data_IF_542016907031
#
_entry.id   IF_542016907031
#
_cell.length_a   1.000
_cell.length_b   1.000
_cell.length_c   1.000
_cell.angle_alpha   90.00
_cell.angle_beta   90.00
_cell.angle_gamma   90.00
#
_symmetry.space_group_name_H-M   'P 1'
#
loop_
_entity.id
_entity.type
_entity.pdbx_description
1 polymer ?
#
# COMPACT_ATOMS: atom_id res chain seq x y z
N UNK A 1 -15.44 -11.88 -9.32
CA UNK A 1 -14.89 -11.92 -7.99
C UNK A 1 -16.72 -11.10 -7.34
N UNK A 2 -17.08 -12.07 -6.13
CA UNK A 2 -18.39 -11.71 -5.31
C UNK A 2 -17.68 -10.30 -4.65
N UNK A 3 -18.39 -9.45 -3.91
CA UNK A 3 -17.77 -8.53 -2.64
C UNK A 3 -17.72 -9.25 -1.47
N UNK A 4 -18.51 -11.11 -1.52
CA UNK A 4 -18.65 -11.72 -0.35
C UNK A 4 -17.49 -12.52 -0.30
N UNK A 5 -16.65 -12.41 -1.19
CA UNK A 5 -15.43 -13.33 -1.41
C UNK A 5 -13.90 -12.59 -1.15
N UNK A 6 -14.15 -11.13 -0.41
CA UNK A 6 -12.89 -10.06 -0.34
C UNK A 6 -11.96 -10.50 1.15
N UNK A 7 -11.11 -10.70 0.99
CA UNK A 7 -10.42 -11.35 1.78
C UNK A 7 -10.53 -10.42 3.26
N UNK A 8 -10.08 -10.78 4.28
CA UNK A 8 -9.72 -9.80 5.65
C UNK A 8 -8.59 -8.72 5.55
N UNK A 9 -7.53 -8.85 4.85
CA UNK A 9 -6.53 -7.89 4.14
C UNK A 9 -7.48 -6.80 2.93
N UNK A 10 -8.18 -6.96 2.00
CA UNK A 10 -8.55 -6.45 1.19
C UNK A 10 -9.48 -5.27 1.22
N UNK A 11 -10.27 -6.34 2.58
CA UNK A 11 -11.00 -5.28 3.22
C UNK A 11 -9.97 -4.11 3.97
N UNK A 12 -9.03 -4.31 4.75
CA UNK A 12 -8.19 -3.60 5.07
C UNK A 12 -7.60 -2.40 4.33
N UNK A 13 -7.14 -3.07 3.06
CA UNK A 13 -6.57 -2.63 2.17
C UNK A 13 -7.61 -1.18 1.37
N UNK A 14 -8.90 -1.57 1.26
CA UNK A 14 -9.91 -0.66 1.04
C UNK A 14 -9.92 0.69 2.09
N UNK A 15 -10.35 0.03 2.74
CA UNK A 15 -10.47 0.98 4.68
C UNK A 15 -8.84 2.44 4.15
N UNK A 16 -8.16 1.40 4.16
CA UNK A 16 -6.73 2.45 4.02
C UNK A 16 -7.08 3.71 2.52
N UNK A 17 -7.16 2.57 1.56
CA UNK A 17 -7.33 3.40 0.56
C UNK A 17 -8.66 4.60 0.28
N UNK A 18 -9.89 4.79 1.21
CA UNK A 18 -10.96 4.99 1.52
C UNK A 18 -10.31 6.34 2.94
N UNK A 19 -9.24 6.08 3.57
CA UNK A 19 -8.74 7.18 4.54
C UNK A 19 -7.75 8.74 3.44
N UNK A 20 -7.02 7.37 2.38
CA UNK A 20 -6.41 9.01 1.86
C UNK A 20 -6.91 8.98 0.19
N UNK A 21 -8.26 9.16 0.08
CA UNK A 21 -9.07 9.49 -1.38
C UNK A 21 -10.74 10.21 -1.06
N UNK A 22 -10.92 10.90 -2.09
CA UNK A 22 -12.13 10.88 -1.73
C UNK A 22 -12.81 11.51 -3.08
N UNK A 23 -14.00 11.46 -3.88
CA UNK A 23 -14.50 11.35 -4.86
C UNK A 23 -15.05 12.66 -4.95
N UNK A 24 -14.85 13.64 -6.22
CA UNK A 24 -15.70 14.59 -5.82
C UNK A 24 -17.05 14.34 -5.96
N UNK A 25 -18.11 15.11 -4.83
CA UNK A 25 -19.61 15.39 -5.09
C UNK A 25 -20.08 16.41 -6.01
N UNK A 26 -19.61 17.45 -6.00
CA UNK A 26 -19.73 18.68 -6.91
C UNK A 26 -18.61 19.09 -8.02
N UNK A 27 -18.84 20.09 -8.53
CA UNK A 27 -17.75 20.54 -9.40
C UNK A 27 -17.00 21.39 -8.99
N UNK A 28 -16.87 21.80 -7.83
CA UNK A 28 -16.53 22.84 -7.12
C UNK A 28 -15.73 21.75 -6.17
N UNK A 29 -15.70 20.72 -5.84
CA UNK A 29 -14.78 19.52 -4.48
C UNK A 29 -13.98 19.11 -5.25
N UNK A 30 -12.68 19.29 -4.42
CA UNK A 30 -11.47 19.10 -4.85
C UNK A 30 -11.55 16.99 -4.60
N UNK A 31 -11.17 16.34 -5.95
CA UNK A 31 -10.83 15.27 -5.79
C UNK A 31 -9.51 15.19 -4.59
N UNK A 32 -9.29 14.21 -3.94
CA UNK A 32 -8.40 13.63 -3.43
C UNK A 32 -7.50 12.19 -3.82
N UNK A 33 -6.16 11.90 -4.56
CA UNK A 33 -5.79 10.70 -5.05
C UNK A 33 -4.75 10.36 -4.29
N UNK A 34 -4.70 9.08 -3.66
CA UNK A 34 -3.48 8.30 -2.94
C UNK A 34 -2.31 7.51 -4.19
N UNK A 35 -1.34 8.12 -4.35
CA UNK A 35 0.03 7.98 -5.46
C UNK A 35 0.17 6.71 -4.72
N UNK A 36 0.42 5.69 -6.14
CA UNK A 36 1.30 4.55 -6.44
C UNK A 36 2.36 4.11 -4.63
N UNK A 37 3.13 4.57 -4.99
CA UNK A 37 4.21 4.74 -4.06
C UNK A 37 3.43 5.20 -2.39
N UNK A 38 3.59 6.48 -2.37
CA UNK A 38 2.50 6.25 -0.73
C UNK A 38 1.57 5.27 -0.37
N UNK A 39 0.90 4.76 -1.15
CA UNK A 39 0.08 3.64 -0.98
C UNK A 39 1.13 2.80 -0.54
N UNK A 40 1.86 2.03 -1.04
CA UNK A 40 2.54 1.04 -1.12
C UNK A 40 3.64 1.15 -0.03
N UNK A 41 3.70 2.33 0.72
CA UNK A 41 4.76 2.24 1.80
C UNK A 41 3.34 2.24 3.02
N UNK A 42 2.71 2.55 2.76
CA UNK A 42 1.68 2.33 3.91
C UNK A 42 1.32 0.75 3.89
N UNK A 43 0.93 0.07 2.85
CA UNK A 43 0.90 -1.47 3.11
C UNK A 43 2.18 -2.22 3.08
N UNK A 44 3.35 -1.78 3.33
CA UNK A 44 4.57 -2.29 3.73
C UNK A 44 4.72 -1.55 5.28
N UNK A 45 4.10 -0.95 6.10
CA UNK A 45 4.20 0.05 7.23
C UNK A 45 2.83 -1.30 8.26
N UNK A 46 2.11 -1.62 6.88
CA UNK A 46 0.69 -2.39 7.43
C UNK A 46 1.38 -4.09 7.83
N UNK A 47 2.52 -4.41 6.52
CA UNK A 47 3.04 -6.10 6.97
C UNK A 47 3.54 -5.95 8.01
N UNK A 48 4.75 -4.98 8.14
CA UNK A 48 5.99 -4.84 9.56
C UNK A 48 5.11 -4.50 11.17
N UNK A 49 4.07 -4.02 11.00
CA UNK A 49 2.95 -4.07 11.72
C UNK A 49 2.20 -5.21 12.33
N UNK A 50 1.87 -5.77 11.48
CA UNK A 50 0.88 -7.13 11.30
C UNK A 50 -0.44 -6.95 11.19
N UNK A 51 -0.73 -5.61 10.75
CA UNK A 51 -2.21 -5.23 10.36
C UNK A 51 -2.55 -5.54 9.02
N UNK A 52 -1.72 -5.89 8.15
CA UNK A 52 -1.95 -7.06 7.16
C UNK A 52 -1.23 -8.71 7.59
N UNK A 53 -2.12 -9.11 7.41
CA UNK A 53 -1.02 -10.74 8.17
C UNK A 53 -0.99 -11.92 6.38
N UNK A 54 -1.43 -11.69 6.07
CA UNK A 54 -0.88 -12.41 4.43
C UNK A 54 -0.71 -11.97 3.27
N UNK A 55 0.17 -10.56 3.62
CA UNK A 55 0.79 -10.02 2.65
C UNK A 55 2.19 -10.09 2.93
N UNK A 56 3.03 -10.18 2.22
CA UNK A 56 4.48 -10.05 2.08
C UNK A 56 5.15 -9.30 1.70
N UNK A 57 6.22 -8.83 2.03
CA UNK A 57 6.83 -8.09 1.23
C UNK A 57 8.61 -8.07 0.63
N UNK A 58 8.56 -7.80 -1.00
CA UNK A 58 10.01 -8.16 -1.68
C UNK A 58 10.45 -6.75 -2.24
N UNK A 59 11.91 -6.84 -2.19
CA UNK A 59 12.06 -5.53 -2.84
C UNK A 59 12.32 -5.74 -4.40
N UNK A 60 11.87 -4.66 -4.80
CA UNK A 60 10.76 -4.31 -6.01
C UNK A 60 11.99 -2.74 -6.65
N UNK A 61 12.19 -2.94 -7.96
CA UNK A 61 13.33 -1.76 -8.40
C UNK A 61 11.75 -0.54 -8.77
N UNK A 62 11.63 0.58 -8.45
CA UNK A 62 10.84 1.77 -8.49
C UNK A 62 11.71 2.76 -8.82
N UNK A 63 10.50 3.69 -9.44
CA UNK A 63 10.89 5.52 -9.57
C UNK A 63 10.48 5.72 -9.03
N UNK A 64 10.94 6.63 -8.15
CA UNK A 64 10.68 8.06 -7.34
C UNK A 64 11.24 9.28 -7.04
N UNK A 65 10.52 10.40 -7.48
CA UNK A 65 11.18 11.62 -7.75
C UNK A 65 12.49 11.42 -8.55
N UNK A 66 12.21 10.44 -9.56
CA UNK A 66 13.08 11.25 -10.52
C UNK A 66 14.40 10.21 -10.28
N UNK A 67 14.55 9.35 -9.24
CA UNK A 67 15.30 8.19 -8.53
C UNK A 67 14.94 6.97 -8.61
N UNK A 68 15.80 5.77 -9.43
CA UNK A 68 15.43 4.58 -9.77
C UNK A 68 15.77 4.11 -8.15
N UNK A 69 15.03 2.88 -7.44
CA UNK A 69 15.46 2.64 -6.07
C UNK A 69 14.69 1.51 -5.36
N UNK A 70 15.99 0.84 -4.84
CA UNK A 70 14.59 -0.45 -3.75
C UNK A 70 14.02 0.04 -3.42
N UNK A 71 12.33 -0.51 -3.21
CA UNK A 71 11.50 -0.31 -2.31
C UNK A 71 11.07 -2.08 -2.12
N UNK A 72 10.22 -1.98 -0.52
CA UNK A 72 9.68 -3.05 -0.07
C UNK A 72 8.24 -2.86 -0.92
N UNK A 73 8.26 -4.21 -1.19
CA UNK A 73 6.23 -4.07 -2.24
C UNK A 73 6.02 -5.39 -2.38
N UNK A 74 4.59 -5.14 -1.41
CA UNK A 74 3.74 -6.01 -1.93
C UNK A 74 3.16 -6.75 -2.86
N UNK A 75 3.23 -7.88 -3.36
CA UNK A 75 2.63 -8.17 -4.79
C UNK A 75 1.04 -8.58 -4.76
N UNK A 76 0.65 -9.42 -2.97
CA UNK A 76 -0.69 -9.55 -2.72
C UNK A 76 -1.54 -8.39 -2.49
N UNK A 77 -0.99 -7.21 -2.18
CA UNK A 77 -1.42 -5.36 -2.45
C UNK A 77 -1.43 -5.07 -3.49
N UNK A 78 -0.64 -5.31 -4.40
CA UNK A 78 -1.00 -4.74 -5.53
C UNK A 78 -2.00 -5.51 -6.36
N UNK A 79 -2.36 -6.68 -6.17
CA UNK A 79 -2.84 -7.78 -6.72
C UNK A 79 -4.44 -7.35 -6.88
N UNK A 80 -4.37 -7.26 -4.76
CA UNK A 80 -5.69 -6.75 -4.18
C UNK A 80 -6.41 -5.42 -5.03
N UNK A 81 -5.29 -4.34 -5.12
CA UNK A 81 -6.10 -3.06 -5.87
C UNK A 81 -6.33 -3.31 -7.09
N UNK A 82 -5.58 -4.35 -7.86
CA UNK A 82 -6.09 -4.50 -8.83
C UNK A 82 -7.29 -5.03 -9.28
N UNK A 83 -7.69 -5.97 -8.54
CA UNK A 83 -9.49 -6.63 -8.28
C UNK A 83 -10.21 -5.80 -7.82
N UNK A 84 -9.75 -4.76 -6.78
CA UNK A 84 -10.90 -3.73 -6.16
C UNK A 84 -11.09 -2.65 -7.55
N UNK A 85 -10.50 -2.99 -8.74
CA UNK A 85 -10.42 -2.01 -9.80
C UNK A 85 -11.60 -2.79 -10.51
N UNK A 86 -11.36 -3.99 -10.94
CA UNK A 86 -11.93 -5.03 -11.53
C UNK A 86 -13.58 -5.00 -11.33
N UNK A 87 -13.57 -4.96 -9.85
CA UNK A 87 -14.97 -4.91 -8.81
C UNK A 87 -15.44 -3.24 -8.99
N UNK A 88 -14.84 -2.10 -9.49
CA UNK A 88 -15.33 -1.45 -9.05
C UNK A 88 -15.27 -0.40 -8.24
N UNK A 89 -14.62 -0.83 -7.23
CA UNK A 89 -14.11 -0.10 -5.89
C UNK A 89 -13.26 0.96 -5.65
N UNK A 90 -11.97 0.77 -6.92
CA UNK A 90 -11.57 1.43 -6.75
C UNK A 90 -11.18 2.38 -8.19
N UNK A 91 -11.04 3.28 -8.47
CA UNK A 91 -10.53 3.68 -9.41
C UNK A 91 -8.78 4.22 -9.63
N UNK A 92 -7.89 4.18 -10.96
CA UNK A 92 -6.59 4.49 -11.18
C UNK A 92 -6.93 5.65 -12.58
N UNK A 93 -6.01 6.69 -11.65
CA UNK A 93 -5.61 8.04 -12.75
C UNK A 93 -3.94 7.54 -12.98
N UNK A 94 -3.35 7.60 -14.14
CA UNK A 94 -2.40 7.54 -15.00
C UNK A 94 -1.91 8.83 -15.52
N UNK A 95 -1.26 9.44 -14.59
CA UNK A 95 -0.49 10.90 -14.74
C UNK A 95 0.90 10.49 -15.64
N UNK A 96 1.50 11.62 -16.38
CA UNK A 96 2.47 11.26 -17.22
C UNK A 96 3.41 12.34 -16.39
N UNK A 97 4.16 12.03 -16.06
CA UNK A 97 5.12 13.66 -15.46
C UNK A 97 6.00 14.21 -16.37
N UNK A 98 6.81 15.04 -16.32
CA UNK A 98 7.26 15.95 -17.01
C UNK A 98 8.75 15.14 -17.83
N UNK A 99 8.84 14.05 -17.05
CA UNK A 99 9.72 13.42 -17.82
C UNK A 99 9.34 12.40 -18.36
N UNK A 100 8.27 12.15 -18.95
CA UNK A 100 7.76 10.96 -19.57
C UNK A 100 7.11 9.66 -18.87
N UNK A 101 7.26 9.61 -17.70
CA UNK A 101 7.45 8.49 -16.73
C UNK A 101 6.29 8.99 -16.40
N UNK A 102 4.86 7.31 -16.24
CA UNK A 102 3.98 7.35 -15.81
C UNK A 102 4.06 6.92 -13.78
N UNK A 103 3.19 7.70 -13.69
CA UNK A 103 2.70 7.90 -11.85
C UNK A 103 1.33 6.99 -12.27
N UNK A 104 1.15 6.53 -11.41
CA UNK A 104 -0.59 5.84 -10.99
C UNK A 104 -0.70 6.62 -9.56
N UNK A 105 -1.76 6.83 -9.14
CA UNK A 105 -2.40 7.10 -8.64
C UNK A 105 -4.07 6.63 -8.26
N UNK A 106 -4.77 6.42 -7.13
CA UNK A 106 -5.84 5.31 -6.67
C UNK A 106 -6.90 6.17 -5.43
N UNK A 107 -7.71 5.86 -6.10
CA UNK A 107 -9.33 6.87 -4.87
C UNK A 107 -10.19 5.74 -4.84
N UNK A 108 -10.75 5.87 -3.65
CA UNK A 108 -11.95 5.00 -3.25
C UNK A 108 -13.66 5.28 -4.34
N UNK A 109 -14.13 4.79 -5.67
CA UNK A 109 -15.39 5.27 -5.56
C UNK A 109 -16.36 5.20 -5.06
N UNK A 110 -17.45 5.65 -4.62
CA UNK A 110 -18.84 6.03 -3.92
C UNK A 110 -19.04 4.39 -3.94
N UNK A 111 -19.03 3.50 -4.55
CA UNK A 111 -19.72 1.93 -4.40
C UNK A 111 -18.44 1.08 -3.25
N UNK A 112 -17.59 1.78 -3.77
CA UNK A 112 -16.10 1.35 -2.27
C UNK A 112 -16.48 2.03 -0.98
N UNK A 113 -16.81 3.35 -0.65
CA UNK A 113 -16.93 4.03 0.05
C UNK A 113 -18.24 3.08 0.61
N UNK A 114 -19.37 3.17 0.29
CA UNK A 114 -20.70 2.38 0.72
C UNK A 114 -20.18 0.79 1.47
N UNK A 115 -19.46 -0.03 0.38
CA UNK A 115 -18.90 -1.36 1.02
C UNK A 115 -18.11 -1.22 2.29
N UNK A 116 -17.07 -0.15 2.09
CA UNK A 116 -16.54 -0.26 3.39
C UNK A 116 -16.89 0.28 4.65
N UNK A 117 -17.93 0.97 4.59
CA UNK A 117 -19.30 1.51 5.77
C UNK A 117 -19.73 -0.03 5.98
N UNK A 118 -19.86 -1.18 5.48
CA UNK A 118 -20.68 -2.46 6.17
C UNK A 118 -19.56 -3.52 6.40
N UNK A 119 -18.04 -3.02 6.20
CA UNK A 119 -17.15 -4.20 6.85
C UNK A 119 -16.78 -3.71 8.20
N UNK A 120 -16.42 -5.30 9.03
CA UNK A 120 -16.57 -5.21 10.64
C UNK A 120 -15.63 -4.01 11.21
N UNK A 121 -15.92 -3.82 12.40
CA UNK A 121 -15.44 -2.62 13.18
C UNK A 121 -13.96 -3.04 13.36
N UNK A 122 -13.42 -4.43 13.50
CA UNK A 122 -11.82 -5.06 13.40
C UNK A 122 -11.15 -4.12 12.47
N UNK A 123 -11.92 -4.07 11.27
CA UNK A 123 -11.17 -4.24 10.45
C UNK A 123 -10.76 -2.11 10.40
N UNK A 124 -11.84 -1.58 10.32
CA UNK A 124 -11.43 -0.36 10.51
C UNK A 124 -10.22 0.02 11.65
N UNK A 125 -10.85 -0.64 13.28
CA UNK A 125 -9.97 -0.36 14.47
C UNK A 125 -8.35 -0.55 13.69
N UNK A 126 -8.14 -2.03 13.41
CA UNK A 126 -6.75 -2.19 12.55
C UNK A 126 -6.17 -0.63 12.13
N UNK A 127 -7.09 -0.40 10.71
CA UNK A 127 -6.00 0.35 10.14
C UNK A 127 -6.14 2.05 11.31
N UNK A 128 -7.15 2.11 11.78
CA UNK A 128 -6.77 2.99 12.77
C UNK A 128 -5.68 3.51 13.58
N UNK A 129 -5.28 2.24 14.33
CA UNK A 129 -4.55 2.00 15.14
C UNK A 129 -3.17 2.11 14.55
N UNK A 130 -2.90 1.65 13.29
CA UNK A 130 -2.00 1.66 12.66
C UNK A 130 -1.70 3.10 12.14
N UNK A 131 -2.78 3.64 11.85
CA UNK A 131 -2.54 5.09 11.38
C UNK A 131 -2.44 6.63 12.32
N UNK A 132 -2.77 5.84 13.68
CA UNK A 132 -2.67 6.64 14.83
C UNK A 132 -1.59 7.39 14.98
N UNK A 133 -1.71 9.22 14.94
CA UNK A 133 -0.04 9.69 15.58
C UNK A 133 0.85 8.86 16.85
N UNK A 134 1.86 9.03 16.40
CA UNK A 134 2.68 8.12 18.02
C UNK A 134 2.58 8.62 19.42
N UNK A 135 2.50 10.24 18.53
CA UNK A 135 2.62 11.43 20.37
C UNK A 135 1.23 11.88 20.47
N UNK A 136 0.42 11.65 19.84
CA UNK A 136 -1.43 12.35 20.37
C UNK A 136 -2.09 11.68 20.04
N UNK A 137 -1.92 10.39 19.43
CA UNK A 137 -2.95 9.34 18.92
C UNK A 137 -3.84 10.31 17.48
N UNK A 138 -3.91 11.29 17.28
CA UNK A 138 -4.51 11.90 16.52
C UNK A 138 -3.90 11.66 14.88
N UNK A 139 -5.14 12.17 13.94
CA UNK A 139 -5.10 11.72 12.27
C UNK A 139 -3.77 11.68 11.79
N UNK A 140 -3.18 10.93 10.73
CA UNK A 140 -2.49 11.09 9.88
C UNK A 140 -2.55 11.73 8.46
N UNK A 141 -1.77 12.52 7.69
CA UNK A 141 -1.77 12.92 6.16
C UNK A 141 -0.55 11.65 5.96
N UNK A 142 -0.48 11.54 4.28
CA UNK A 142 0.77 10.98 4.45
C UNK A 142 1.25 12.12 2.66
N UNK A 143 2.16 12.70 2.79
CA UNK A 143 3.29 13.38 2.29
C UNK A 143 4.74 12.33 1.56
N UNK A 144 4.40 12.77 0.41
CA UNK A 144 5.53 11.94 -0.85
C UNK A 144 6.74 13.42 -0.86
N UNK A 145 8.03 13.43 0.15
CA UNK A 145 9.11 13.76 -0.29
C UNK A 145 9.99 13.16 -0.59
N UNK A 146 11.46 14.41 -1.03
CA UNK A 146 12.15 13.41 -1.81
C UNK A 146 12.91 12.50 -1.69
N UNK A 147 13.24 11.91 -0.35
CA UNK A 147 13.59 10.91 0.29
C UNK A 147 13.07 9.68 0.71
N UNK A 148 12.04 9.95 0.86
CA UNK A 148 11.01 8.96 1.40
C UNK A 148 9.50 9.78 1.68
N UNK A 149 8.21 8.73 1.65
CA UNK A 149 6.96 9.38 2.03
C UNK A 149 6.98 10.11 3.93
N UNK A 150 6.10 10.40 4.31
CA UNK A 150 6.28 10.61 5.43
C UNK A 150 4.44 10.53 5.91
N UNK A 151 4.30 10.12 6.97
CA UNK A 151 3.02 10.25 7.69
C UNK A 151 3.37 11.77 8.35
N UNK A 152 2.25 12.61 8.52
CA UNK A 152 1.90 13.65 8.68
C UNK A 152 1.08 14.07 10.10
N UNK A 153 0.77 13.88 11.20
CA UNK A 153 -0.38 14.28 11.86
C UNK A 153 -1.15 15.66 11.73
N UNK A 154 -2.10 15.33 11.60
CA UNK A 154 -2.95 16.90 11.18
C UNK A 154 -3.28 17.78 12.63
N UNK A 155 -3.27 16.86 13.70
CA UNK A 155 -3.31 17.32 15.09
C UNK A 155 -2.16 17.96 15.42
N UNK A 156 -0.70 17.38 16.18
CA UNK A 156 -0.15 18.10 16.34
C UNK A 156 1.12 18.57 15.59
N UNK A 157 1.02 18.34 14.40
CA UNK A 157 2.28 18.33 13.31
C UNK A 157 3.39 17.21 13.10
N UNK A 158 3.69 16.71 14.23
CA UNK A 158 4.64 15.83 14.55
C UNK A 158 5.01 15.03 12.65
N UNK A 159 6.12 14.70 12.09
CA UNK A 159 6.18 13.82 11.03
C UNK A 159 6.93 12.76 11.53
N UNK A 160 6.64 11.42 10.75
CA UNK A 160 6.96 9.96 10.75
C UNK A 160 7.72 10.11 9.48
N UNK A 161 8.42 9.61 9.35
CA UNK A 161 9.31 8.37 8.10
C UNK A 161 8.63 6.67 7.74
N UNK A 162 7.88 7.01 6.60
CA UNK A 162 7.61 5.46 6.31
C UNK A 162 8.69 4.81 5.63
N UNK A 163 9.54 4.11 6.19
CA UNK A 163 10.79 2.82 5.49
C UNK A 163 10.03 1.87 4.08
N UNK A 164 9.63 2.32 3.38
CA UNK A 164 9.77 1.51 2.36
C UNK A 164 10.63 1.26 1.62
N UNK A 165 11.69 2.79 1.43
CA UNK A 165 13.42 2.67 1.24
C UNK A 165 14.21 1.77 2.11
N UNK A 166 13.85 0.74 3.56
CA UNK A 166 14.65 0.60 4.10
C UNK A 166 14.52 -1.17 3.68
N UNK A 167 15.31 -1.60 3.00
CA UNK A 167 15.26 -2.92 2.28
C UNK A 167 16.21 -3.99 3.77
N UNK A 168 14.99 -4.82 4.17
CA UNK A 168 15.58 -5.92 4.55
C UNK A 168 16.61 -6.46 4.97
N UNK A 169 17.62 -7.06 4.98
CA UNK A 169 18.81 -7.57 4.79
C UNK A 169 18.39 -9.09 4.73
N UNK A 170 17.96 -10.03 3.77
CA UNK A 170 17.31 -11.38 4.06
C UNK A 170 19.10 -12.23 4.15
N UNK A 171 19.25 -13.01 4.39
CA UNK A 171 20.39 -14.08 4.22
C UNK A 171 19.76 -15.01 3.52
N UNK A 172 20.25 -14.48 2.18
CA UNK A 172 20.45 -15.66 1.32
C UNK A 172 21.01 -17.00 1.45
N UNK A 173 20.72 -18.45 1.89
CA UNK A 173 21.73 -19.34 2.24
C UNK A 173 21.20 -20.23 0.72
N UNK A 174 22.13 -20.18 -0.13
CA UNK A 174 22.38 -20.71 -0.93
C UNK A 174 22.94 -22.16 -0.79
N UNK A 175 22.85 -23.18 -1.54
CA UNK A 175 23.09 -24.86 -1.13
C UNK A 175 22.71 -25.34 -2.62
N UNK A 176 24.47 -25.73 -3.40
CA UNK A 176 24.08 -26.66 -4.04
C UNK A 176 23.47 -28.04 -4.34
N UNK A 177 22.17 -28.37 -4.66
CA UNK A 177 21.61 -29.21 -4.84
C UNK A 177 21.85 -30.00 -6.39
N UNK A 178 22.77 -30.45 -5.75
CA UNK A 178 23.40 -31.85 -6.75
C UNK A 178 22.18 -32.86 -6.63
N UNK A 179 21.61 -33.10 -7.75
CA UNK A 179 20.53 -34.45 -7.58
C UNK A 179 21.67 -35.88 -7.82
N UNK A 180 21.40 -36.74 -6.65
CA UNK A 180 22.42 -37.53 -7.26
C UNK A 180 22.81 -38.26 -8.36
N UNK A 181 23.39 -37.93 -8.87
CA UNK A 181 24.26 -38.80 -10.37
C UNK A 181 24.59 -40.05 -9.80
N UNK A 182 23.61 -40.83 -10.26
CA UNK A 182 24.22 -42.56 -9.97
C UNK A 182 24.67 -42.96 -10.87
N UNK A 183 26.09 -42.87 -9.96
CA UNK A 183 27.22 -43.14 -10.65
C UNK A 183 27.08 -45.21 -10.49
N UNK A 184 26.80 -45.94 -11.82
CA UNK A 184 27.13 -47.24 -11.65
C UNK A 184 28.77 -47.65 -11.01
N UNK A 185 28.77 -48.33 -9.26
CA UNK A 185 29.93 -48.59 -8.94
C UNK A 185 30.79 -50.25 -9.94
N UNK A 186 31.34 -49.77 -10.15
CA UNK A 186 32.48 -51.11 -11.11
C UNK A 186 32.66 -51.93 -10.51
#
# INVERSE_FOLDING_TARGET
MDITEISDDSKRLLILIDHFSEPAHTREDREIWIKKIPLAALINRGVRKGTFKDYDTAPTLVDYKGTTRFANISKEGEDDVADMREMGLVERLKLATSHHIYVSAYRITPAGKDTVKDFEKKHHAAISNMLACKECGGEVDIEARDDAPYLICKECGTDEKVDIFDIDEVPYVSRPNFTEIWLPLD
#
